data_IF_748008173860
#
_entry.id   IF_748008173860
#
_cell.length_a   1.000
_cell.length_b   1.000
_cell.length_c   1.000
_cell.angle_alpha   90.00
_cell.angle_beta   90.00
_cell.angle_gamma   90.00
#
_symmetry.space_group_name_H-M   'P 1'
#
loop_
_entity.id
_entity.type
_entity.pdbx_description
1 polymer ?
#
# COMPACT_ATOMS: atom_id res chain seq x y z
N UNK A 1 7.10 -16.41 -23.58
CA UNK A 1 8.61 -15.68 -23.93
C UNK A 1 8.88 -14.70 -22.88
N UNK A 2 10.25 -14.45 -22.67
CA UNK A 2 11.05 -13.94 -21.62
C UNK A 2 11.58 -12.84 -22.67
N UNK A 3 11.34 -11.36 -21.77
CA UNK A 3 11.63 -10.13 -22.39
C UNK A 3 12.66 -9.69 -21.35
N UNK A 4 13.41 -8.97 -21.91
CA UNK A 4 14.51 -8.00 -20.63
C UNK A 4 13.82 -6.76 -20.19
N UNK A 5 14.07 -5.95 -19.26
CA UNK A 5 14.10 -4.64 -19.02
C UNK A 5 14.82 -4.60 -17.96
N UNK A 6 14.67 -3.37 -17.32
CA UNK A 6 15.47 -2.45 -16.63
C UNK A 6 15.09 -2.18 -15.84
N UNK A 7 15.14 -2.04 -14.12
CA UNK A 7 14.35 -1.32 -13.39
C UNK A 7 15.10 -0.22 -12.55
N UNK A 8 14.42 0.98 -11.31
CA UNK A 8 14.97 1.33 -11.09
C UNK A 8 14.24 0.81 -9.26
N UNK A 9 15.33 0.95 -8.34
CA UNK A 9 14.44 1.09 -7.01
C UNK A 9 15.33 2.44 -6.44
N UNK A 10 13.85 3.51 -5.79
CA UNK A 10 14.23 4.41 -5.00
C UNK A 10 13.64 4.82 -4.10
N UNK A 11 14.43 5.29 -2.86
CA UNK A 11 13.76 5.52 -1.89
C UNK A 11 13.81 7.38 -1.33
N UNK A 12 13.10 7.66 -1.10
CA UNK A 12 12.72 9.15 -0.76
C UNK A 12 13.45 9.08 0.82
N UNK A 13 14.23 10.77 0.47
CA UNK A 13 15.42 10.92 1.98
C UNK A 13 14.05 12.04 2.65
N UNK A 14 14.50 12.49 4.34
CA UNK A 14 13.67 12.93 5.05
C UNK A 14 13.79 14.53 4.20
N UNK A 15 14.14 14.78 3.26
CA UNK A 15 14.10 16.15 2.86
C UNK A 15 13.12 16.01 1.17
N UNK A 16 12.48 14.47 1.29
CA UNK A 16 11.68 14.44 0.34
C UNK A 16 12.32 14.27 -1.45
N UNK A 17 13.46 13.94 -1.51
CA UNK A 17 13.79 13.87 -2.72
C UNK A 17 14.24 12.42 -3.17
N UNK A 18 13.78 12.03 -4.55
CA UNK A 18 14.03 10.80 -4.85
C UNK A 18 15.83 9.96 -5.25
N UNK A 19 16.38 9.16 -4.32
CA UNK A 19 17.57 8.97 -4.55
C UNK A 19 17.47 7.26 -4.62
N UNK A 20 18.11 6.89 -6.48
CA UNK A 20 17.92 5.52 -6.50
C UNK A 20 18.90 4.94 -5.49
N UNK A 21 18.67 4.14 -5.23
CA UNK A 21 19.54 2.78 -4.14
C UNK A 21 19.91 1.52 -5.40
N UNK A 22 18.77 1.39 -6.57
CA UNK A 22 19.18 -0.11 -7.24
C UNK A 22 18.76 0.53 -8.43
N UNK A 23 19.67 -0.23 -9.57
CA UNK A 23 19.41 0.22 -10.86
C UNK A 23 20.20 -1.27 -11.33
N UNK A 24 19.54 -2.50 -12.05
CA UNK A 24 19.31 -3.99 -12.90
C UNK A 24 19.17 -3.51 -14.17
N UNK A 25 19.18 -4.61 -14.79
CA UNK A 25 18.34 -5.15 -15.96
C UNK A 25 18.26 -7.19 -15.57
N UNK A 26 16.82 -7.53 -16.20
CA UNK A 26 16.63 -8.63 -15.52
C UNK A 26 15.98 -9.45 -16.83
N UNK A 27 16.01 -10.66 -16.94
CA UNK A 27 14.74 -11.33 -17.82
C UNK A 27 13.53 -11.60 -17.49
N UNK A 28 12.94 -11.03 -17.73
CA UNK A 28 10.85 -11.39 -17.25
C UNK A 28 10.00 -12.25 -17.74
N UNK A 29 9.63 -12.76 -17.27
CA UNK A 29 8.07 -13.91 -18.24
C UNK A 29 6.97 -13.25 -17.78
N UNK A 30 6.77 -11.80 -17.07
CA UNK A 30 5.33 -11.47 -16.32
C UNK A 30 5.36 -9.94 -16.83
N UNK A 31 3.98 -9.78 -17.17
CA UNK A 31 4.07 -8.48 -17.50
C UNK A 31 4.48 -7.05 -16.20
N UNK A 32 4.87 -6.06 -17.15
CA UNK A 32 5.56 -5.01 -16.42
C UNK A 32 4.67 -4.62 -14.94
N UNK A 33 3.69 -4.37 -15.06
CA UNK A 33 3.00 -4.33 -13.74
C UNK A 33 3.45 -5.10 -12.65
N UNK A 34 2.81 -6.80 -12.89
CA UNK A 34 3.44 -7.41 -12.40
C UNK A 34 5.00 -7.47 -11.75
N UNK A 35 5.85 -7.24 -12.69
CA UNK A 35 7.24 -7.09 -12.42
C UNK A 35 7.28 -6.06 -11.05
N UNK A 36 7.16 -4.98 -11.46
CA UNK A 36 7.14 -3.73 -10.59
C UNK A 36 6.73 -3.84 -9.22
N UNK A 37 5.30 -4.67 -9.27
CA UNK A 37 5.04 -5.21 -7.84
C UNK A 37 5.86 -5.89 -7.16
N UNK A 38 6.39 -7.05 -7.69
CA UNK A 38 6.98 -8.50 -7.00
C UNK A 38 8.33 -8.01 -6.97
N UNK A 39 8.93 -6.85 -7.15
CA UNK A 39 10.24 -6.02 -7.20
C UNK A 39 10.14 -5.52 -5.86
N UNK A 40 9.00 -4.67 -5.73
CA UNK A 40 8.64 -3.29 -4.21
C UNK A 40 8.44 -4.39 -3.18
N UNK A 41 7.55 -5.98 -3.56
CA UNK A 41 7.38 -6.96 -2.76
C UNK A 41 8.76 -7.57 -2.07
N UNK A 42 9.84 -8.27 -2.73
CA UNK A 42 10.80 -8.38 -2.59
C UNK A 42 11.63 -7.59 -1.56
N UNK A 43 11.69 -6.07 -2.41
CA UNK A 43 12.38 -4.99 -1.51
C UNK A 43 11.85 -5.01 -0.38
N UNK A 44 10.59 -4.97 0.17
CA UNK A 44 10.07 -4.85 1.11
C UNK A 44 10.58 -6.27 2.22
N UNK A 45 10.69 -7.71 1.58
CA UNK A 45 10.84 -8.28 2.71
C UNK A 45 12.39 -8.53 3.26
N UNK A 46 13.30 -7.76 2.08
CA UNK A 46 14.99 -7.50 2.35
C UNK A 46 15.21 -6.12 3.09
N UNK A 47 14.24 -5.29 3.11
CA UNK A 47 14.58 -4.27 3.99
C UNK A 47 13.34 -4.36 5.42
N UNK A 48 12.84 -5.25 5.71
CA UNK A 48 12.13 -5.15 6.80
C UNK A 48 12.75 -4.59 8.13
N UNK A 49 11.80 -3.54 8.83
CA UNK A 49 12.09 -2.54 10.14
C UNK A 49 12.85 -1.18 9.64
N UNK A 50 13.44 -1.25 8.16
CA UNK A 50 13.21 0.68 8.05
C UNK A 50 12.38 1.42 7.45
N UNK A 51 11.39 0.55 7.11
CA UNK A 51 10.02 0.94 6.07
C UNK A 51 9.22 1.90 6.54
N UNK A 52 8.95 3.41 6.36
CA UNK A 52 7.45 3.54 7.07
C UNK A 52 6.63 2.46 6.28
N UNK A 53 5.28 2.59 7.41
CA UNK A 53 4.57 1.36 7.26
C UNK A 53 3.42 2.07 5.87
N UNK A 54 3.27 1.15 4.85
CA UNK A 54 2.33 1.82 3.49
C UNK A 54 1.72 0.57 2.74
N UNK A 55 0.93 1.10 1.65
CA UNK A 55 0.21 -0.11 0.99
C UNK A 55 1.18 -0.05 -0.21
N UNK A 56 1.18 -0.89 -0.88
CA UNK A 56 1.74 -1.33 -2.66
C UNK A 56 0.49 -0.77 -3.20
N UNK A 57 1.03 0.03 -4.51
CA UNK A 57 -0.08 0.53 -5.73
C UNK A 57 1.37 0.19 -6.61
N UNK A 58 0.56 -0.81 -7.63
CA UNK A 58 1.77 -1.09 -9.03
C UNK A 58 0.35 -0.57 -10.15
N UNK A 59 1.05 -0.17 -10.92
CA UNK A 59 0.50 0.75 -12.42
C UNK A 59 1.12 0.07 -13.45
N UNK A 60 0.59 -0.24 -14.37
CA UNK A 60 1.15 -0.47 -15.69
C UNK A 60 0.76 0.74 -16.75
N UNK A 61 0.44 1.52 -16.69
CA UNK A 61 0.55 2.98 -16.87
C UNK A 61 1.55 4.00 -15.83
N UNK A 62 2.36 4.96 -16.26
CA UNK A 62 3.10 5.92 -15.22
C UNK A 62 2.40 7.05 -15.47
N UNK A 63 1.24 7.27 -15.94
CA UNK A 63 0.28 8.61 -16.01
C UNK A 63 -0.65 8.42 -14.58
N UNK A 64 -0.64 6.92 -14.82
CA UNK A 64 -2.26 6.89 -13.33
C UNK A 64 -1.28 7.18 -11.52
N UNK A 65 0.45 6.75 -12.20
CA UNK A 65 0.66 6.63 -10.50
C UNK A 65 1.40 8.33 -10.22
N UNK A 66 1.33 9.14 -11.26
CA UNK A 66 1.48 10.47 -10.95
C UNK A 66 0.17 10.99 -10.74
N UNK A 67 -0.49 10.29 -10.83
CA UNK A 67 -2.40 11.04 -10.25
C UNK A 67 -3.23 10.07 -8.98
N UNK A 68 -2.41 8.95 -8.63
CA UNK A 68 -2.84 8.20 -7.65
C UNK A 68 -2.62 9.04 -6.22
N UNK A 69 -2.19 10.66 -5.91
CA UNK A 69 -2.08 11.56 -4.89
C UNK A 69 -1.96 10.82 -3.65
N UNK A 70 -0.47 10.00 -3.64
CA UNK A 70 0.44 9.52 -2.66
C UNK A 70 1.49 10.28 -2.06
N UNK A 71 1.51 10.24 -1.05
CA UNK A 71 2.58 9.93 -0.12
C UNK A 71 3.43 8.75 -0.24
N UNK A 72 4.56 8.57 -1.01
CA UNK A 72 5.52 7.72 -1.21
C UNK A 72 6.87 7.34 -0.90
N UNK A 73 6.91 6.22 -0.07
CA UNK A 73 8.25 6.67 0.62
C UNK A 73 9.56 5.44 -0.30
N UNK A 74 8.51 4.33 -1.45
CA UNK A 74 9.70 3.62 -2.02
C UNK A 74 9.03 3.41 -3.36
N UNK A 75 9.98 3.60 -4.47
CA UNK A 75 9.42 4.02 -5.84
C UNK A 75 10.44 2.98 -6.77
N UNK A 76 9.36 1.98 -7.47
CA UNK A 76 10.26 0.90 -8.68
C UNK A 76 9.33 1.43 -9.51
N UNK A 77 10.66 1.41 -11.02
CA UNK A 77 10.22 2.03 -12.27
C UNK A 77 10.52 1.02 -12.71
N UNK A 78 10.28 0.03 -13.68
CA UNK A 78 10.11 -0.39 -14.85
C UNK A 78 10.33 0.13 -16.83
N UNK A 79 11.43 -0.21 -17.10
CA UNK A 79 11.67 -0.13 -18.33
C UNK A 79 11.94 -0.75 -19.47
N UNK A 80 11.66 -1.01 -20.54
CA UNK A 80 11.50 -2.03 -21.32
C UNK A 80 12.78 -2.06 -21.83
N UNK A 81 13.59 -3.12 -22.71
CA UNK A 81 14.67 -2.77 -22.79
C UNK A 81 16.42 -3.36 -22.03
N UNK A 82 17.30 -3.59 -22.13
CA UNK A 82 18.50 -3.76 -21.47
C UNK A 82 19.41 -2.37 -21.34
N UNK A 83 19.94 -1.48 -20.49
CA UNK A 83 20.74 -0.66 -20.47
C UNK A 83 20.02 0.52 -20.93
N UNK A 84 18.92 0.91 -20.51
CA UNK A 84 18.16 2.10 -20.72
C UNK A 84 18.46 3.01 -19.79
N UNK A 85 18.63 4.62 -19.78
CA UNK A 85 19.08 5.91 -19.12
C UNK A 85 17.70 5.69 -18.14
N UNK A 86 17.84 5.55 -17.27
CA UNK A 86 16.23 5.90 -16.29
C UNK A 86 16.52 7.09 -15.75
N UNK A 87 17.42 7.67 -16.40
CA UNK A 87 17.18 9.51 -15.94
C UNK A 87 16.29 9.85 -17.20
N UNK A 88 16.07 9.78 -18.70
CA UNK A 88 15.60 10.41 -19.77
C UNK A 88 14.49 9.26 -19.53
N UNK A 89 15.05 7.88 -19.71
CA UNK A 89 13.69 6.86 -20.21
C UNK A 89 12.40 6.82 -19.98
N UNK A 90 11.49 7.01 -20.46
CA UNK A 90 10.02 6.61 -20.23
C UNK A 90 9.53 5.58 -19.45
N UNK A 91 8.95 5.48 -18.28
CA UNK A 91 9.03 4.23 -17.56
C UNK A 91 7.80 3.53 -17.79
N UNK A 92 7.48 1.76 -18.04
CA UNK A 92 6.21 1.12 -18.40
C UNK A 92 5.63 0.57 -17.57
N UNK A 93 6.10 0.78 -16.56
CA UNK A 93 5.32 -0.06 -15.02
C UNK A 93 6.28 0.82 -14.11
N UNK A 94 5.60 1.44 -12.81
CA UNK A 94 5.92 2.32 -11.45
C UNK A 94 4.96 1.05 -10.73
N UNK A 95 5.71 0.93 -9.32
CA UNK A 95 5.34 0.55 -8.35
C UNK A 95 5.73 1.45 -6.93
N UNK A 96 4.77 1.74 -6.55
CA UNK A 96 4.70 2.75 -4.65
C UNK A 96 4.28 1.90 -3.70
N UNK A 97 5.82 2.37 -2.82
CA UNK A 97 5.17 1.60 -1.72
C UNK A 97 4.52 3.39 -0.52
N UNK A 98 3.28 3.34 -0.13
CA UNK A 98 3.12 4.70 0.62
C UNK A 98 1.36 4.60 1.11
N UNK A 99 0.96 6.11 1.37
CA UNK A 99 -0.10 6.17 1.40
C UNK A 99 -0.78 6.97 0.84
N UNK A 100 -2.57 7.08 0.78
CA UNK A 100 -3.39 8.52 0.15
C UNK A 100 -2.59 9.41 1.08
N UNK A 101 -2.28 10.44 0.03
CA UNK A 101 -2.34 12.06 1.05
C UNK A 101 -3.66 12.41 1.01
N UNK A 102 -4.21 12.82 2.47
CA UNK A 102 -5.37 13.29 3.27
C UNK A 102 -5.63 14.63 3.03
N UNK A 103 -4.31 15.14 3.00
CA UNK A 103 -3.97 16.38 3.18
C UNK A 103 -4.99 17.44 2.25
N UNK A 104 -4.66 17.28 1.16
CA UNK A 104 -5.77 17.75 0.23
C UNK A 104 -7.29 17.69 -0.17
N UNK A 105 -7.52 16.72 1.02
CA UNK A 105 -9.22 15.96 0.56
C UNK A 105 -10.11 17.07 1.37
N UNK A 106 -9.34 17.96 2.43
CA UNK A 106 -10.18 19.34 3.09
C UNK A 106 -10.96 20.85 2.12
N UNK A 107 -9.79 20.24 1.06
CA UNK A 107 -10.00 21.60 0.12
C UNK A 107 -11.25 21.36 -0.86
N UNK A 108 -12.11 19.85 -1.11
CA UNK A 108 -12.97 19.52 -1.74
C UNK A 108 -14.22 20.46 -0.64
N UNK A 109 -14.59 21.33 -0.19
CA UNK A 109 -15.73 21.82 0.35
C UNK A 109 -16.51 22.20 -1.41
N UNK A 110 -17.74 21.84 -1.46
CA UNK A 110 -18.52 22.47 -2.24
C UNK A 110 -19.25 23.42 -1.67
N UNK A 111 -18.93 24.32 -1.89
CA UNK A 111 -19.35 25.99 -2.19
C UNK A 111 -20.81 25.72 -1.86
N UNK A 112 -21.63 25.32 -0.81
CA UNK A 112 -23.55 24.66 -0.77
C UNK A 112 -23.65 26.08 0.49
N UNK A 113 -24.23 27.52 -0.14
CA UNK A 113 -24.78 28.20 0.79
C UNK A 113 -25.39 28.16 2.42
N UNK A 114 -24.77 28.48 3.58
CA UNK A 114 -25.77 28.15 4.53
C UNK A 114 -26.70 29.79 4.46
N UNK A 115 -28.06 29.84 4.48
CA UNK A 115 -28.80 30.95 4.14
C UNK A 115 -30.48 30.48 4.26
N UNK A 116 -30.70 30.82 5.75
CA UNK A 116 -32.39 29.94 5.85
C UNK A 116 -33.28 30.31 5.63
N UNK A 117 -34.52 29.57 5.70
CA UNK A 117 -35.66 29.82 5.58
C UNK A 117 -37.07 28.69 5.82
N UNK A 118 -37.26 28.34 6.84
CA UNK A 118 -38.61 27.47 6.95
C UNK A 118 -38.75 26.09 6.85
N UNK A 119 -39.09 25.22 7.92
CA UNK A 119 -39.74 23.75 7.41
C UNK A 119 -41.09 23.67 7.07
N UNK A 120 -41.10 22.70 5.73
CA UNK A 120 -42.40 22.63 5.41
C UNK A 120 -43.10 21.56 6.15
N UNK A 121 -43.76 21.28 7.23
CA UNK A 121 -44.83 20.20 7.65
C UNK A 121 -44.77 18.91 7.76
N UNK A 122 -44.55 17.81 9.01
CA UNK A 122 -45.06 16.52 8.88
C UNK A 122 -45.65 15.98 7.77
N UNK A 123 -45.36 15.21 7.17
CA UNK A 123 -46.02 13.92 6.66
C UNK A 123 -45.28 12.67 7.57
N UNK A 124 -46.01 12.33 7.68
CA UNK A 124 -45.48 10.86 8.64
C UNK A 124 -45.47 9.91 7.89
N UNK A 125 -44.93 9.11 7.11
CA UNK A 125 -45.10 8.21 6.71
C UNK A 125 -45.11 6.82 7.42
N UNK A 126 -46.09 5.91 7.33
CA UNK A 126 -46.16 4.76 8.77
C UNK A 126 -45.54 3.81 8.03
N UNK A 127 -45.14 3.55 6.91
CA UNK A 127 -44.48 2.44 6.61
C UNK A 127 -43.16 2.21 6.47
N UNK A 128 -42.57 3.28 7.24
CA UNK A 128 -40.62 3.36 7.28
C UNK A 128 -40.36 2.26 8.36
N UNK A 129 -39.92 0.93 8.23
CA UNK A 129 -39.34 0.18 9.16
C UNK A 129 -38.18 0.11 9.39
N UNK A 130 -37.66 0.97 10.71
CA UNK A 130 -36.47 1.04 11.12
C UNK A 130 -35.36 0.13 10.93
N UNK A 131 -34.11 0.00 9.78
CA UNK A 131 -33.51 -1.15 9.62
C UNK A 131 -32.27 -0.37 10.70
N UNK A 132 -32.67 -1.18 11.69
CA UNK A 132 -31.71 -1.63 12.87
C UNK A 132 -29.98 -2.03 12.30
N UNK A 133 -29.36 -0.90 13.34
CA UNK A 133 -27.70 -1.23 12.56
C UNK A 133 -27.25 -2.28 13.57
N UNK A 134 -27.02 -3.17 12.89
CA UNK A 134 -26.22 -4.59 13.30
C UNK A 134 -24.80 -4.14 13.57
N UNK A 135 -24.67 -3.60 14.57
CA UNK A 135 -23.10 -3.63 14.83
C UNK A 135 -23.35 -5.42 15.49
N UNK A 136 -21.99 -5.44 14.05
CA UNK A 136 -21.76 -7.06 14.47
C UNK A 136 -20.16 -6.90 15.27
N UNK A 137 -20.98 -7.29 16.41
CA UNK A 137 -19.36 -7.56 17.42
C UNK A 137 -18.81 -8.77 17.29
N UNK A 138 -17.70 -8.27 16.64
CA UNK A 138 -16.59 -9.97 16.64
C UNK A 138 -16.30 -10.13 17.85
N UNK A 139 -16.09 -11.48 18.52
CA UNK A 139 -15.74 -11.60 20.16
C UNK A 139 -13.82 -11.72 19.75
N UNK A 140 -13.50 -10.55 21.01
CA UNK A 140 -12.05 -10.80 21.48
C UNK A 140 -12.35 -12.28 21.49
N UNK A 141 -10.69 -12.81 20.67
CA UNK A 141 -10.16 -13.95 21.35
C UNK A 141 -9.22 -13.38 22.24
N UNK A 142 -9.44 -14.31 23.51
CA UNK A 142 -8.19 -13.90 24.22
C UNK A 142 -7.27 -15.03 24.41
N UNK A 143 -6.15 -14.71 24.48
CA UNK A 143 -4.90 -15.54 24.64
C UNK A 143 -5.03 -16.21 26.23
N UNK A 144 -5.24 -17.56 25.71
CA UNK A 144 -4.79 -18.61 26.86
C UNK A 144 -5.50 -19.97 26.76
N UNK A 145 -4.46 -20.54 25.89
CA UNK A 145 -4.40 -22.41 26.01
C UNK A 145 -3.19 -22.73 26.55
N UNK A 146 -2.91 -22.78 27.72
CA UNK A 146 -1.94 -23.96 28.53
C UNK A 146 -2.67 -25.19 28.51
N UNK A 147 -1.31 -25.88 27.26
CA UNK A 147 -1.35 -27.41 27.22
C UNK A 147 -0.94 -27.63 28.34
N UNK A 148 -1.25 -28.64 29.24
CA UNK A 148 -0.67 -29.17 30.17
C UNK A 148 -0.78 -30.38 29.57
N UNK A 149 0.99 -30.79 29.52
CA UNK A 149 1.33 -32.00 28.82
C UNK A 149 2.84 -32.44 29.26
N UNK A 150 2.63 -33.16 30.68
CA UNK A 150 3.96 -34.10 30.68
C UNK A 150 5.40 -33.34 30.95
N UNK A 151 5.78 -33.16 31.88
CA UNK A 151 6.38 -33.70 33.32
C UNK A 151 8.04 -35.01 32.98
N UNK A 152 8.65 -34.79 33.40
CA UNK A 152 10.01 -35.74 33.87
C UNK A 152 10.76 -35.87 32.35
N UNK A 153 11.84 -35.30 32.58
CA UNK A 153 12.95 -36.09 33.47
C UNK A 153 13.90 -34.78 33.53
N UNK A 154 13.99 -34.68 35.16
CA UNK A 154 15.62 -34.41 35.72
C UNK A 154 16.50 -35.23 35.62
N UNK A 155 17.65 -34.77 35.10
CA UNK A 155 19.06 -35.89 35.22
C UNK A 155 20.22 -34.88 35.35
N UNK A 156 20.36 -34.27 37.07
CA UNK A 156 20.96 -33.92 37.95
C UNK A 156 21.31 -35.40 38.53
N UNK A 157 22.31 -35.93 38.78
CA UNK A 157 23.63 -35.42 38.43
C UNK A 157 25.29 -36.63 38.53
N UNK A 158 25.79 -36.87 39.01
CA UNK A 158 27.06 -36.72 38.90
C UNK A 158 28.34 -37.57 38.27
N UNK A 159 29.74 -37.51 37.98
CA UNK A 159 30.61 -38.33 38.14
C UNK A 159 32.01 -38.26 37.48
#
# INVERSE_FOLDING_TARGET
>A
MRELYTYEIASTTPEGRWTPVVIRTGWFSRDPESIARGLMESWILDYRGRLTSGQIYAFGKPERANSARLVASVRVRVFRGGDVDVSTAKPVAIALLGRPDLSRQRDRHPGGTAGGGSPPAEETDPNRRPRVRDRLRLPRARPEEEHPGDRHLHRLVPG
#
